data_IF_460416419089
#
_entry.id   IF_460416419089
#
_cell.length_a   1.000
_cell.length_b   1.000
_cell.length_c   1.000
_cell.angle_alpha   90.00
_cell.angle_beta   90.00
_cell.angle_gamma   90.00
#
_symmetry.space_group_name_H-M   'P 1'
#
loop_
_entity.id
_entity.type
_entity.pdbx_description
1 polymer ?
#
# COMPACT_ATOMS: atom_id res chain seq x y z
N UNK A 1 -30.62 -15.78 7.53
CA UNK A 1 -29.55 -15.33 8.04
C UNK A 1 -28.66 -16.12 9.31
N UNK A 2 -27.36 -15.97 8.92
CA UNK A 2 -26.45 -16.15 10.42
C UNK A 2 -25.30 -15.03 10.38
N UNK A 3 -25.40 -15.13 11.89
CA UNK A 3 -24.59 -14.36 12.17
C UNK A 3 -23.53 -14.82 13.52
N UNK A 4 -22.35 -14.22 13.33
CA UNK A 4 -21.12 -14.56 14.33
C UNK A 4 -20.27 -15.61 13.74
N UNK A 5 -20.27 -15.49 12.16
CA UNK A 5 -19.20 -17.28 11.52
C UNK A 5 -17.99 -16.28 11.63
N UNK A 6 -17.12 -17.57 12.07
CA UNK A 6 -16.11 -17.22 12.40
C UNK A 6 -15.14 -17.35 10.84
N UNK A 7 -15.11 -16.48 10.16
CA UNK A 7 -13.75 -16.98 8.87
C UNK A 7 -12.79 -17.16 9.09
N UNK A 8 -12.10 -18.77 8.71
CA UNK A 8 -10.48 -19.23 8.48
C UNK A 8 -10.10 -19.79 7.39
N UNK A 9 -11.23 -19.71 6.29
CA UNK A 9 -11.07 -20.60 5.08
C UNK A 9 -10.05 -20.16 4.08
N UNK A 10 -9.71 -18.76 4.46
CA UNK A 10 -8.93 -18.03 3.10
C UNK A 10 -7.75 -17.72 4.20
N UNK A 11 -6.55 -18.37 3.60
CA UNK A 11 -5.17 -18.45 4.59
C UNK A 11 -4.83 -16.51 4.51
N UNK A 12 -4.04 -16.41 5.85
CA UNK A 12 -3.74 -14.57 6.20
C UNK A 12 -5.36 -13.93 6.15
N UNK A 13 -6.62 -14.64 6.09
CA UNK A 13 -7.95 -13.74 6.51
C UNK A 13 -8.25 -14.25 7.48
N UNK A 14 -8.44 -13.59 8.52
CA UNK A 14 -9.46 -13.96 9.79
C UNK A 14 -10.69 -12.94 10.00
N UNK A 15 -12.00 -13.42 10.61
CA UNK A 15 -12.80 -11.97 10.55
C UNK A 15 -14.03 -13.02 11.62
N UNK A 16 -14.74 -12.05 12.01
CA UNK A 16 -16.34 -12.43 13.03
C UNK A 16 -17.32 -11.38 11.75
N UNK A 17 -17.92 -12.42 10.94
CA UNK A 17 -18.92 -11.64 10.29
C UNK A 17 -20.41 -12.27 10.15
N UNK A 18 -21.39 -11.07 10.03
CA UNK A 18 -22.88 -11.85 10.01
C UNK A 18 -23.06 -12.04 8.03
N UNK A 19 -23.71 -12.46 8.30
CA UNK A 19 -23.91 -12.83 6.60
C UNK A 19 -25.98 -13.34 6.02
N UNK A 20 -26.13 -12.41 5.28
CA UNK A 20 -27.70 -12.83 4.60
C UNK A 20 -27.70 -13.00 3.50
N UNK A 21 -28.69 -13.49 2.84
CA UNK A 21 -28.21 -14.11 1.16
C UNK A 21 -29.06 -15.34 1.09
N UNK A 22 -29.01 -15.74 -0.76
CA UNK A 22 -29.67 -17.01 -1.16
C UNK A 22 -28.80 -17.53 -2.14
N UNK A 23 -29.13 -19.01 -2.24
CA UNK A 23 -28.62 -19.97 -3.01
C UNK A 23 -29.68 -20.16 -3.78
N UNK A 24 -28.69 -19.69 -5.45
CA UNK A 24 -29.86 -20.30 -6.32
C UNK A 24 -29.50 -21.49 -7.20
N UNK A 25 -30.07 -21.64 -8.26
CA UNK A 25 -29.60 -22.90 -8.99
C UNK A 25 -29.56 -24.19 -8.39
N UNK A 26 -28.90 -24.87 -9.51
CA UNK A 26 -28.39 -26.48 -9.10
C UNK A 26 -27.04 -26.64 -8.94
N UNK A 27 -26.42 -27.52 -7.56
CA UNK A 27 -24.86 -27.60 -7.40
C UNK A 27 -24.39 -28.82 -8.51
N UNK A 28 -23.17 -28.21 -8.90
CA UNK A 28 -22.18 -28.68 -9.80
C UNK A 28 -22.95 -28.35 -11.37
N UNK A 29 -23.99 -27.66 -11.46
CA UNK A 29 -24.07 -26.83 -12.78
C UNK A 29 -24.20 -25.61 -13.03
N UNK A 30 -25.18 -24.76 -12.09
CA UNK A 30 -25.09 -23.37 -12.19
C UNK A 30 -25.70 -22.94 -10.26
N UNK A 31 -25.29 -22.98 -9.95
CA UNK A 31 -24.82 -22.68 -8.50
C UNK A 31 -24.50 -21.37 -8.25
N UNK A 32 -25.33 -20.94 -7.72
CA UNK A 32 -24.86 -19.04 -7.47
C UNK A 32 -25.18 -18.66 -5.95
N UNK A 33 -23.96 -18.11 -5.30
CA UNK A 33 -24.73 -17.61 -3.99
C UNK A 33 -24.24 -15.93 -4.19
N UNK A 34 -25.23 -15.50 -3.88
CA UNK A 34 -25.77 -13.94 -3.54
C UNK A 34 -25.88 -13.85 -2.14
N UNK A 35 -25.71 -12.37 -1.41
CA UNK A 35 -25.67 -11.52 -0.22
C UNK A 35 -25.00 -10.37 0.12
N UNK A 36 -25.15 -10.03 1.31
CA UNK A 36 -24.35 -9.22 1.85
C UNK A 36 -23.50 -9.86 3.45
N UNK A 37 -22.48 -9.60 3.45
CA UNK A 37 -21.69 -9.90 4.39
C UNK A 37 -21.40 -8.47 5.25
N UNK A 38 -21.69 -8.86 6.90
CA UNK A 38 -21.54 -7.35 7.30
C UNK A 38 -20.15 -8.13 7.99
N UNK A 39 -18.80 -7.21 8.15
CA UNK A 39 -17.68 -7.63 8.66
C UNK A 39 -17.49 -6.96 10.35
N UNK A 40 -17.81 -7.63 11.01
CA UNK A 40 -17.74 -7.19 12.59
C UNK A 40 -16.13 -6.76 13.37
N UNK A 41 -15.44 -7.90 12.98
CA UNK A 41 -13.97 -7.95 13.15
C UNK A 41 -13.43 -8.52 11.98
N UNK A 42 -11.80 -8.24 11.19
CA UNK A 42 -11.51 -8.48 9.86
C UNK A 42 -9.36 -8.45 10.60
N UNK A 43 -9.24 -9.41 10.22
CA UNK A 43 -7.44 -9.13 10.28
C UNK A 43 -7.02 -10.13 8.80
N UNK A 44 -6.25 -9.77 8.22
CA UNK A 44 -5.56 -9.39 6.80
C UNK A 44 -3.84 -9.40 7.33
N UNK A 45 -3.28 -10.61 7.15
CA UNK A 45 -1.86 -10.89 7.01
C UNK A 45 -1.01 -10.49 6.19
N UNK A 46 -1.60 -10.96 4.89
CA UNK A 46 -1.42 -11.09 3.63
C UNK A 46 -0.34 -9.67 3.43
N UNK A 47 1.06 -10.06 3.21
CA UNK A 47 2.08 -9.51 2.25
C UNK A 47 1.96 -8.45 1.16
N UNK A 48 1.71 -8.02 0.96
CA UNK A 48 1.69 -6.93 -0.46
C UNK A 48 2.15 -7.94 -1.65
N UNK A 49 1.41 -8.57 -2.28
CA UNK A 49 1.64 -9.37 -3.62
C UNK A 49 2.68 -11.09 -3.33
N UNK A 50 2.45 -11.24 -2.18
CA UNK A 50 2.43 -13.24 -2.90
C UNK A 50 2.04 -13.12 -3.77
N UNK A 51 2.88 -13.28 -5.15
CA UNK A 51 2.21 -13.87 -6.45
C UNK A 51 1.79 -15.54 -5.98
N UNK A 52 0.40 -15.23 -6.14
CA UNK A 52 -0.88 -16.95 -5.58
C UNK A 52 -0.98 -16.98 -7.18
N UNK A 53 -0.05 -17.58 -7.72
CA UNK A 53 -0.31 -18.45 -8.92
C UNK A 53 -1.67 -19.50 -8.75
N UNK A 54 -2.44 -19.26 -9.57
CA UNK A 54 -4.01 -19.02 -9.63
C UNK A 54 -4.45 -20.24 -8.36
N UNK A 55 -5.51 -19.58 -7.92
CA UNK A 55 -6.93 -20.03 -7.56
C UNK A 55 -7.41 -21.13 -8.42
N UNK A 56 -6.76 -22.15 -8.75
CA UNK A 56 -7.03 -23.27 -9.71
C UNK A 56 -8.49 -23.11 -9.69
N UNK A 57 -9.30 -22.47 -10.32
CA UNK A 57 -10.85 -22.33 -9.91
C UNK A 57 -11.08 -23.64 -11.58
N UNK A 58 -11.48 -25.22 -10.45
CA UNK A 58 -12.65 -25.67 -10.89
C UNK A 58 -13.35 -25.04 -11.83
N UNK A 59 -13.68 -25.74 -13.16
CA UNK A 59 -14.95 -24.65 -13.95
C UNK A 59 -16.26 -25.28 -13.47
N UNK A 60 -16.29 -25.90 -12.48
CA UNK A 60 -17.77 -26.49 -11.93
C UNK A 60 -17.94 -25.46 -10.48
N UNK A 61 -17.36 -24.96 -10.34
CA UNK A 61 -17.35 -24.11 -9.07
C UNK A 61 -18.60 -22.95 -9.11
N UNK A 62 -19.35 -22.72 -7.65
CA UNK A 62 -20.33 -22.03 -7.50
C UNK A 62 -19.94 -20.29 -8.16
N UNK A 63 -20.61 -19.28 -8.39
CA UNK A 63 -21.17 -17.96 -8.66
C UNK A 63 -21.18 -17.67 -7.62
N UNK A 64 -20.39 -16.32 -7.10
CA UNK A 64 -20.56 -15.56 -6.23
C UNK A 64 -20.56 -14.30 -6.40
N UNK A 65 -21.84 -13.85 -5.66
CA UNK A 65 -21.86 -12.01 -5.52
C UNK A 65 -22.24 -11.63 -3.94
N UNK A 66 -21.18 -11.40 -3.48
CA UNK A 66 -21.57 -10.55 -2.30
C UNK A 66 -21.05 -8.88 -2.24
N UNK A 67 -21.86 -8.09 -1.27
CA UNK A 67 -21.39 -7.19 -0.90
C UNK A 67 -20.85 -7.01 0.18
N UNK A 68 -19.92 -6.74 0.82
CA UNK A 68 -19.18 -6.32 1.97
C UNK A 68 -18.92 -5.40 2.18
N UNK A 69 -19.85 -4.93 3.88
CA UNK A 69 -19.13 -3.94 4.68
C UNK A 69 -18.85 -4.05 5.98
N UNK A 70 -17.68 -3.13 6.27
CA UNK A 70 -17.11 -3.09 7.57
C UNK A 70 -17.28 -1.49 8.16
N UNK A 71 -17.65 -0.77 9.15
CA UNK A 71 -17.61 0.65 9.45
C UNK A 71 -16.20 0.72 10.28
N UNK A 72 -15.21 -0.55 10.63
CA UNK A 72 -14.19 -0.13 11.09
C UNK A 72 -13.86 -1.89 12.10
N UNK A 73 -12.38 -1.95 12.87
CA UNK A 73 -12.39 -3.24 13.34
C UNK A 73 -11.57 -4.36 11.92
N UNK A 74 -11.34 -3.61 10.93
CA UNK A 74 -10.63 -4.26 9.78
C UNK A 74 -9.33 -4.24 9.47
N UNK A 75 -8.30 -4.93 10.19
CA UNK A 75 -7.02 -4.21 10.00
C UNK A 75 -6.14 -5.35 9.35
N UNK A 76 -5.11 -4.75 8.50
CA UNK A 76 -4.10 -5.11 7.90
C UNK A 76 -2.80 -4.86 8.68
N UNK A 77 -2.54 -6.18 8.59
CA UNK A 77 -0.89 -6.28 9.54
C UNK A 77 -0.35 -7.18 9.03
N UNK A 78 0.85 -6.14 8.23
CA UNK A 78 1.86 -7.06 7.74
C UNK A 78 3.29 -6.33 7.71
N UNK A 79 4.11 -6.82 7.11
CA UNK A 79 5.58 -6.07 6.89
C UNK A 79 5.75 -4.55 6.61
N UNK A 80 4.48 -4.05 6.62
CA UNK A 80 4.57 -2.87 5.77
C UNK A 80 3.76 -2.19 6.22
N UNK A 81 2.60 -2.29 6.84
CA UNK A 81 1.35 -1.61 7.81
C UNK A 81 0.59 -2.08 8.34
N UNK A 82 0.53 -1.96 9.05
CA UNK A 82 -0.64 -2.07 10.58
C UNK A 82 -1.63 -0.90 10.10
N UNK A 83 -2.75 -0.87 9.40
CA UNK A 83 -3.85 0.12 9.18
C UNK A 83 -5.04 -0.55 9.93
N UNK A 84 -5.81 0.45 10.22
CA UNK A 84 -7.55 0.09 10.31
C UNK A 84 -8.47 0.83 9.00
N UNK A 85 -8.79 -0.07 8.95
CA UNK A 85 -9.46 0.29 7.69
C UNK A 85 -11.60 -0.09 7.99
N UNK A 86 -12.11 0.59 6.91
CA UNK A 86 -14.02 0.38 7.19
C UNK A 86 -13.86 0.36 5.21
N UNK A 87 -14.71 -0.83 5.22
CA UNK A 87 -15.05 -1.14 3.46
C UNK A 87 -16.75 -1.22 3.36
N UNK A 88 -16.59 -0.86 1.85
CA UNK A 88 -17.54 -0.78 1.16
C UNK A 88 -17.03 -1.28 -0.26
N UNK A 89 -17.61 -2.96 -0.29
CA UNK A 89 -17.10 -3.89 -1.55
C UNK A 89 -17.74 -4.47 -1.81
N UNK A 90 -17.44 -4.89 -3.72
CA UNK A 90 -18.32 -5.97 -3.84
C UNK A 90 -17.23 -6.88 -4.29
N UNK A 91 -17.67 -8.36 -4.31
CA UNK A 91 -17.20 -9.70 -4.96
C UNK A 91 -17.70 -10.72 -5.33
N UNK A 92 -17.10 -10.27 -6.93
CA UNK A 92 -18.45 -11.31 -7.72
C UNK A 92 -17.00 -12.27 -8.46
N UNK A 93 -18.06 -13.31 -8.56
CA UNK A 93 -17.02 -14.34 -8.82
C UNK A 93 -18.26 -15.30 -10.37
N UNK A 94 -17.41 -15.10 -11.26
CA UNK A 94 -18.74 -15.81 -12.55
C UNK A 94 -17.22 -16.44 -13.45
N UNK A 95 -17.83 -17.69 -13.60
CA UNK A 95 -17.06 -18.90 -14.59
C UNK A 95 -15.74 -18.93 -14.21
N UNK A 96 -15.88 -19.06 -12.80
CA UNK A 96 -14.06 -18.95 -12.06
C UNK A 96 -13.28 -17.72 -11.98
N UNK A 97 -13.69 -16.96 -12.69
CA UNK A 97 -13.07 -15.61 -12.65
C UNK A 97 -13.51 -14.90 -11.53
N UNK A 98 -12.70 -14.10 -10.39
CA UNK A 98 -13.06 -13.46 -9.77
C UNK A 98 -12.88 -11.67 -10.36
N UNK A 99 -14.01 -11.05 -9.84
CA UNK A 99 -13.68 -9.40 -9.40
C UNK A 99 -13.60 -8.98 -8.49
N UNK A 100 -13.21 -8.00 -8.41
CA UNK A 100 -13.55 -6.99 -6.80
C UNK A 100 -13.36 -5.39 -7.18
N UNK A 101 -14.46 -4.18 -6.45
CA UNK A 101 -14.68 -3.04 -6.49
C UNK A 101 -15.05 -2.72 -5.70
N UNK A 102 -14.87 -1.69 -5.00
CA UNK A 102 -15.63 -0.36 -4.60
C UNK A 102 -14.05 0.41 -3.25
N UNK A 103 -14.62 0.25 -2.08
CA UNK A 103 -13.61 1.38 -1.88
C UNK A 103 -13.72 0.83 -0.21
N UNK A 104 -11.71 0.73 0.35
CA UNK A 104 -11.29 0.79 1.66
C UNK A 104 -10.78 1.67 1.69
N UNK A 105 -11.14 2.74 3.00
CA UNK A 105 -11.43 4.13 4.00
C UNK A 105 -10.15 3.90 4.94
N UNK A 106 -9.08 4.07 4.94
CA UNK A 106 -7.87 4.30 6.26
C UNK A 106 -8.76 4.52 7.29
N UNK A 107 -8.68 4.18 8.63
CA UNK A 107 -9.77 5.01 10.28
C UNK A 107 -8.68 5.60 10.55
N UNK A 108 -7.04 4.44 10.82
CA UNK A 108 -6.10 4.86 11.66
C UNK A 108 -4.87 4.18 11.90
N UNK A 109 -3.81 4.39 11.94
CA UNK A 109 -2.90 3.11 11.93
C UNK A 109 -1.39 4.02 11.46
N UNK A 110 -0.64 3.02 10.68
CA UNK A 110 0.74 3.36 10.03
C UNK A 110 0.95 2.42 8.65
N UNK A 111 1.84 2.93 8.28
CA UNK A 111 2.68 2.04 7.05
C UNK A 111 4.10 2.65 7.55
N UNK A 112 5.25 1.77 7.26
CA UNK A 112 6.66 1.56 6.61
C UNK A 112 7.03 2.33 5.48
N UNK A 113 7.24 3.07 5.89
CA UNK A 113 8.33 4.23 4.33
C UNK A 113 9.87 4.60 5.12
N UNK A 114 11.23 3.72 4.43
CA UNK A 114 12.28 3.56 4.67
C UNK A 114 12.73 3.13 6.13
N UNK A 115 11.67 2.38 6.86
CA UNK A 115 11.65 1.57 8.04
C UNK A 115 11.04 2.65 9.41
N UNK A 116 10.33 3.64 8.63
CA UNK A 116 9.81 4.89 9.63
C UNK A 116 8.69 4.45 9.66
N UNK A 117 7.46 4.63 10.60
CA UNK A 117 6.38 4.89 11.10
C UNK A 117 5.40 6.38 10.80
N UNK A 118 4.80 6.13 8.99
CA UNK A 118 4.27 7.40 9.15
C UNK A 118 2.40 7.17 9.52
N UNK A 119 2.16 8.27 10.31
CA UNK A 119 0.91 7.73 10.76
C UNK A 119 -0.02 8.15 9.67
N UNK A 120 -1.30 7.34 9.44
CA UNK A 120 -2.03 7.92 8.54
C UNK A 120 -2.78 9.05 8.87
N UNK A 121 -2.76 9.88 7.93
CA UNK A 121 -3.53 11.22 8.30
C UNK A 121 -4.59 10.92 7.46
N UNK A 122 -4.96 10.36 6.10
CA UNK A 122 -6.44 10.09 5.42
C UNK A 122 -5.75 9.00 4.12
N UNK A 123 -6.44 7.97 3.93
CA UNK A 123 -6.37 6.65 3.32
C UNK A 123 -7.79 6.50 2.48
N UNK A 124 -6.87 6.25 0.90
CA UNK A 124 -8.26 5.76 0.27
C UNK A 124 -7.80 4.84 -0.48
N UNK A 125 -8.59 3.47 -1.29
CA UNK A 125 -7.72 2.66 -2.08
C UNK A 125 -9.33 2.64 -2.51
N UNK A 126 -9.42 2.22 -4.02
CA UNK A 126 -10.74 1.96 -4.86
C UNK A 126 -10.30 0.61 -5.87
N UNK A 127 -11.02 -0.08 -5.69
CA UNK A 127 -11.32 -1.02 -6.48
C UNK A 127 -12.02 -0.94 -7.72
N UNK A 128 -11.60 -1.16 -8.73
CA UNK A 128 -12.06 -0.38 -10.30
C UNK A 128 -13.55 -1.56 -10.65
N UNK A 129 -13.05 -3.20 -10.41
CA UNK A 129 -13.53 -4.09 -11.00
C UNK A 129 -12.93 -4.71 -12.37
N UNK A 130 -11.89 -4.45 -12.37
CA UNK A 130 -10.94 -5.27 -13.44
C UNK A 130 -10.47 -6.59 -12.86
N UNK A 131 -10.52 -7.17 -14.04
CA UNK A 131 -10.03 -8.69 -13.75
C UNK A 131 -8.25 -8.40 -13.69
N UNK A 132 -7.75 -7.42 -13.05
CA UNK A 132 -6.66 -7.89 -12.75
C UNK A 132 -6.65 -6.69 -11.50
N UNK A 133 -6.33 -6.81 -10.13
CA UNK A 133 -6.26 -5.97 -9.21
C UNK A 133 -5.11 -5.42 -9.01
N UNK A 134 -5.46 -4.17 -9.85
CA UNK A 134 -4.62 -2.88 -9.61
C UNK A 134 -5.46 -1.24 -9.10
N UNK A 135 -6.05 -1.37 -8.04
CA UNK A 135 -6.84 -0.23 -7.22
C UNK A 135 -5.92 0.93 -7.04
N UNK A 136 -6.51 1.94 -7.26
CA UNK A 136 -6.27 3.48 -7.21
C UNK A 136 -6.09 3.49 -5.95
N UNK A 137 -4.96 4.22 -5.39
CA UNK A 137 -4.66 5.10 -4.08
C UNK A 137 -4.60 6.53 -4.26
N UNK A 138 -4.91 6.97 -2.80
CA UNK A 138 -4.85 8.24 -2.25
C UNK A 138 -4.63 8.10 -0.23
N UNK A 139 -3.36 7.94 -0.34
CA UNK A 139 -3.10 7.88 0.95
C UNK A 139 -2.14 8.79 1.09
N UNK A 140 -2.08 9.48 2.47
CA UNK A 140 -1.19 10.88 3.10
C UNK A 140 -1.22 9.98 4.87
N UNK A 141 0.19 10.15 4.38
CA UNK A 141 0.84 10.18 6.16
C UNK A 141 1.69 10.77 6.46
N UNK A 142 1.87 11.30 7.88
CA UNK A 142 2.77 12.21 8.41
C UNK A 142 3.90 11.39 9.45
N UNK A 143 4.96 12.31 9.37
CA UNK A 143 5.89 11.51 10.74
C UNK A 143 6.54 13.18 11.05
N UNK A 144 7.19 12.98 12.15
CA UNK A 144 7.82 14.37 12.74
C UNK A 144 9.17 13.64 12.66
N UNK A 145 9.88 14.67 11.72
CA UNK A 145 11.43 14.95 12.05
C UNK A 145 12.36 15.83 12.67
N UNK A 146 13.58 15.63 13.37
CA UNK A 146 13.86 16.41 14.17
C UNK A 146 15.24 17.42 13.23
N UNK A 147 14.78 18.64 13.58
CA UNK A 147 15.70 19.33 12.56
C UNK A 147 16.92 19.71 13.08
N UNK A 148 18.29 18.86 12.48
CA UNK A 148 19.95 19.29 13.19
C UNK A 148 20.21 20.70 13.38
N UNK A 149 19.83 21.69 12.91
CA UNK A 149 19.80 23.39 13.01
C UNK A 149 19.10 23.56 14.05
N UNK A 150 18.10 23.75 14.28
CA UNK A 150 17.67 23.92 15.37
C UNK A 150 16.59 23.33 16.55
N UNK A 151 16.79 21.77 16.66
CA UNK A 151 16.16 21.12 17.00
C UNK A 151 14.74 20.61 17.75
N UNK A 152 13.98 21.29 16.76
CA UNK A 152 12.46 21.88 16.84
C UNK A 152 12.14 20.29 15.73
N UNK A 153 10.70 19.70 16.21
CA UNK A 153 10.17 19.11 15.35
C UNK A 153 9.11 19.83 14.22
N UNK A 154 9.42 19.11 12.89
CA UNK A 154 9.03 19.31 11.72
C UNK A 154 7.67 17.92 11.31
N UNK A 155 6.71 18.35 10.88
CA UNK A 155 6.21 17.30 10.03
C UNK A 155 6.55 17.29 8.46
N UNK A 156 7.04 15.86 8.27
CA UNK A 156 7.33 15.23 7.27
C UNK A 156 5.51 14.28 6.31
N UNK A 157 4.99 14.96 5.44
CA UNK A 157 4.13 14.68 4.88
C UNK A 157 4.58 13.50 3.31
N UNK A 158 4.19 12.69 3.42
CA UNK A 158 4.54 11.23 2.55
C UNK A 158 3.18 11.33 1.80
N UNK A 159 2.86 11.55 0.28
CA UNK A 159 1.67 11.30 -0.75
C UNK A 159 1.72 10.01 -0.91
N UNK A 160 1.03 9.02 -1.11
CA UNK A 160 1.06 8.09 -2.01
C UNK A 160 0.05 7.66 -3.01
N UNK A 161 -0.23 8.41 -3.79
CA UNK A 161 -0.77 8.75 -5.15
C UNK A 161 -1.02 7.32 -6.47
N UNK A 162 -2.27 7.60 -7.50
CA UNK A 162 -1.79 6.63 -8.86
C UNK A 162 -2.24 5.31 -8.70
N UNK A 163 -1.78 4.22 -9.39
CA UNK A 163 -2.47 2.82 -9.58
C UNK A 163 -1.52 2.41 -8.30
N UNK A 164 -1.95 1.07 -8.08
CA UNK A 164 -0.73 0.21 -6.87
C UNK A 164 0.41 -0.11 -7.77
N UNK A 165 0.30 -0.64 -9.23
CA UNK A 165 1.52 -0.99 -10.20
C UNK A 165 1.92 0.11 -10.68
N UNK A 166 1.66 1.42 -10.56
CA UNK A 166 2.17 2.73 -11.01
C UNK A 166 1.94 3.85 -9.69
N UNK A 167 2.12 3.62 -8.31
CA UNK A 167 2.23 4.56 -7.58
C UNK A 167 2.70 5.67 -8.15
N UNK A 168 2.59 6.87 -7.12
CA UNK A 168 3.15 8.20 -7.39
C UNK A 168 4.02 8.76 -6.09
N UNK A 169 4.49 8.50 -5.37
CA UNK A 169 5.16 8.93 -4.33
C UNK A 169 5.89 10.32 -4.56
N UNK A 170 4.89 11.15 -3.40
CA UNK A 170 5.64 12.70 -2.96
C UNK A 170 5.95 13.03 -1.61
N UNK A 171 7.25 13.39 -0.96
CA UNK A 171 7.29 14.45 0.17
C UNK A 171 6.97 15.70 -0.05
N UNK A 172 6.70 15.89 1.73
CA UNK A 172 6.26 17.72 1.86
C UNK A 172 6.55 17.79 3.51
N UNK A 173 7.08 18.93 3.57
CA UNK A 173 7.84 19.37 4.63
C UNK A 173 7.58 21.10 4.68
N UNK A 174 6.23 21.60 4.66
CA UNK A 174 5.93 23.20 4.52
C UNK A 174 6.50 23.64 5.80
N UNK A 175 6.62 23.58 6.80
CA UNK A 175 6.62 24.09 8.21
C UNK A 175 8.37 24.12 8.19
N UNK A 176 9.41 23.22 7.04
CA UNK A 176 10.49 23.18 7.36
C UNK A 176 11.31 23.90 6.22
N UNK A 177 11.60 24.79 6.64
CA UNK A 177 12.06 25.99 5.24
C UNK A 177 13.08 25.48 4.53
N UNK A 178 12.51 25.03 2.87
CA UNK A 178 13.70 25.15 1.93
C UNK A 178 14.37 23.54 1.82
N UNK A 179 13.17 22.39 2.13
CA UNK A 179 14.06 21.09 1.58
C UNK A 179 13.69 20.73 0.60
N UNK A 180 14.14 20.19 -0.38
CA UNK A 180 14.20 19.74 -1.60
C UNK A 180 13.09 18.21 -1.08
N UNK A 181 12.80 17.53 -2.32
CA UNK A 181 12.75 15.89 -2.33
C UNK A 181 13.89 15.47 -2.25
N UNK A 182 14.83 15.77 -2.45
CA UNK A 182 16.28 14.97 -2.01
C UNK A 182 16.48 15.35 -1.04
N UNK A 183 16.86 16.18 0.13
CA UNK A 183 16.65 16.12 1.74
C UNK A 183 16.04 15.58 2.24
N UNK A 184 14.43 15.52 1.45
CA UNK A 184 13.33 14.89 2.67
C UNK A 184 14.03 13.44 2.47
N UNK A 185 14.46 12.62 0.97
CA UNK A 185 14.70 11.48 0.69
C UNK A 185 15.88 11.46 1.90
N UNK A 186 17.04 12.00 1.82
CA UNK A 186 17.93 11.57 2.69
C UNK A 186 17.65 11.86 4.04
N UNK A 187 17.26 12.41 4.72
CA UNK A 187 16.78 12.74 6.11
C UNK A 187 16.00 11.39 6.37
N UNK A 188 14.85 11.19 5.31
CA UNK A 188 14.24 9.68 5.87
C UNK A 188 15.33 8.54 5.92
N UNK A 189 16.53 8.22 5.51
CA UNK A 189 17.02 7.22 4.76
C UNK A 189 18.26 7.55 6.31
N UNK A 190 19.23 8.43 6.27
CA UNK A 190 19.99 8.62 7.01
C UNK A 190 20.13 9.46 7.88
N UNK A 191 18.92 10.50 8.04
CA UNK A 191 18.79 11.48 9.29
C UNK A 191 19.77 12.55 9.45
N UNK A 192 20.12 13.07 7.70
CA UNK A 192 20.99 14.21 7.20
C UNK A 192 20.55 14.64 6.15
N UNK A 193 20.70 15.88 5.83
CA UNK A 193 19.91 16.46 4.20
C UNK A 193 21.06 16.16 3.12
N UNK A 194 20.76 16.45 2.27
CA UNK A 194 21.51 15.96 1.39
C UNK A 194 22.93 16.95 1.07
N UNK A 195 22.93 17.96 1.53
CA UNK A 195 23.55 19.48 1.98
C UNK A 195 24.99 18.71 2.59
N UNK A 196 24.46 18.26 4.09
CA UNK A 196 25.59 17.86 5.02
C UNK A 196 26.00 16.42 4.59
N UNK A 197 25.42 15.57 3.81
CA UNK A 197 26.00 14.22 3.14
C UNK A 197 26.82 14.66 1.86
N UNK A 198 26.80 15.79 0.96
CA UNK A 198 27.93 16.23 0.37
C UNK A 198 28.84 16.50 0.57
N UNK A 199 28.92 17.45 2.05
CA UNK A 199 30.28 18.29 2.75
C UNK A 199 31.01 16.54 3.28
N UNK A 200 30.34 15.91 4.01
CA UNK A 200 30.59 14.90 4.78
C UNK A 200 31.48 14.08 3.79
N UNK A 201 31.58 14.18 2.05
CA UNK A 201 32.02 13.20 1.46
C UNK A 201 33.16 14.08 0.99
N UNK A 202 33.55 15.11 1.39
CA UNK A 202 34.84 15.74 0.76
C UNK A 202 35.33 15.68 -0.30
N UNK A 203 36.40 16.87 -0.79
CA UNK A 203 36.68 16.70 -2.34
C UNK A 203 37.84 15.81 -2.75
N UNK A 204 37.40 14.51 -2.73
CA UNK A 204 37.98 13.27 -3.00
C UNK A 204 37.02 12.03 -4.18
N UNK A 205 37.63 11.88 -4.88
CA UNK A 205 37.09 10.82 -6.22
C UNK A 205 36.03 9.33 -4.93
N UNK A 206 35.80 9.05 -3.80
CA UNK A 206 34.96 8.47 -2.79
C UNK A 206 33.50 9.11 -3.11
N UNK A 207 33.25 10.35 -3.16
CA UNK A 207 31.91 11.24 -3.40
C UNK A 207 31.24 10.24 -3.89
N UNK A 208 31.71 9.90 -5.34
CA UNK A 208 30.29 9.29 -6.45
C UNK A 208 30.37 7.28 -6.27
N UNK A 209 31.46 7.26 -5.49
CA UNK A 209 30.78 5.55 -4.73
C UNK A 209 29.62 5.93 -3.33
N UNK A 210 29.72 6.51 -2.85
CA UNK A 210 28.95 6.65 -1.90
C UNK A 210 27.61 7.34 -2.33
N UNK A 211 27.95 8.38 -3.43
CA UNK A 211 26.35 8.68 -3.46
C UNK A 211 25.34 7.98 -4.40
N UNK A 212 26.27 6.82 -4.96
CA UNK A 212 25.79 5.35 -5.21
C UNK A 212 25.13 4.47 -4.59
N UNK A 213 25.89 4.58 -3.25
CA UNK A 213 25.50 3.79 -1.98
C UNK A 213 23.81 3.92 -1.32
N UNK A 214 24.07 5.69 -1.03
CA UNK A 214 22.66 6.45 -1.13
C UNK A 214 21.56 6.13 -1.87
N UNK A 215 21.90 6.00 -3.42
CA UNK A 215 21.02 6.00 -4.44
C UNK A 215 20.53 4.39 -4.74
N UNK A 216 21.29 3.63 -4.56
CA UNK A 216 20.92 2.01 -4.15
C UNK A 216 20.87 2.01 -2.97
N UNK A 217 20.51 1.99 -1.78
CA UNK A 217 19.67 2.48 -0.56
C UNK A 217 18.72 2.65 -0.71
N UNK A 218 18.18 3.60 -1.33
CA UNK A 218 16.62 4.99 -1.99
C UNK A 218 16.31 3.53 -2.50
N UNK A 219 17.00 2.94 -3.66
CA UNK A 219 16.41 2.18 -4.80
C UNK A 219 16.35 0.87 -3.93
N UNK A 220 16.69 0.01 -3.51
CA UNK A 220 16.83 -1.14 -2.34
C UNK A 220 15.49 -0.80 -1.68
N UNK A 221 15.23 0.30 -1.02
CA UNK A 221 14.12 -0.04 -0.07
C UNK A 221 12.89 0.70 -0.93
N UNK A 222 12.64 1.16 -1.85
CA UNK A 222 11.84 1.65 -2.70
C UNK A 222 11.83 -0.04 -3.19
N UNK A 223 12.33 -0.76 -4.28
CA UNK A 223 12.66 -1.50 -4.43
C UNK A 223 11.86 -3.19 -3.60
N UNK A 224 12.30 -2.83 -2.32
CA UNK A 224 12.05 -3.71 -1.50
C UNK A 224 10.38 -4.01 -1.75
N UNK A 225 9.58 -2.11 -1.17
CA UNK A 225 8.04 -2.22 -1.61
C UNK A 225 7.82 -2.74 -2.57
N UNK A 226 8.43 -2.67 -4.05
CA UNK A 226 7.74 -2.87 -5.13
C UNK A 226 8.60 -4.53 -5.63
N UNK A 227 9.34 -4.87 -5.05
CA UNK A 227 9.71 -6.42 -5.60
C UNK A 227 8.92 -7.17 -4.49
N UNK A 228 8.32 -6.85 -3.51
CA UNK A 228 7.35 -7.68 -2.56
C UNK A 228 5.91 -7.22 -3.57
N UNK A 229 5.62 -6.60 -4.45
CA UNK A 229 4.27 -5.81 -4.64
C UNK A 229 4.18 -5.94 -6.00
N UNK A 230 4.79 -6.42 -7.22
CA UNK A 230 4.36 -6.59 -8.48
C UNK A 230 5.33 -7.44 -9.17
N UNK A 231 5.94 -8.39 -8.72
CA UNK A 231 6.65 -9.71 -9.69
C UNK A 231 7.09 -9.16 -11.06
N UNK A 232 7.39 -8.04 -10.52
CA UNK A 232 8.21 -6.88 -11.98
C UNK A 232 9.79 -7.32 -11.91
N UNK A 233 10.62 -8.02 -12.64
CA UNK A 233 11.55 -8.63 -12.65
C UNK A 233 12.82 -7.47 -13.10
N UNK A 234 12.24 -6.48 -12.87
CA UNK A 234 13.01 -5.38 -13.33
C UNK A 234 12.49 -3.97 -12.93
N UNK A 235 12.49 -3.33 -11.77
CA UNK A 235 11.84 -1.72 -11.75
C UNK A 235 13.50 -0.86 -11.96
N UNK A 236 13.59 -0.19 -13.49
CA UNK A 236 14.38 0.94 -13.36
C UNK A 236 13.90 1.82 -13.37
N UNK A 237 14.36 2.81 -12.00
CA UNK A 237 13.60 3.67 -11.58
C UNK A 237 14.48 4.59 -12.65
N UNK A 238 13.83 5.79 -13.52
CA UNK A 238 14.40 6.64 -13.70
C UNK A 238 14.04 8.11 -12.72
N UNK A 239 14.89 7.88 -11.92
CA UNK A 239 15.07 9.11 -11.04
C UNK A 239 16.29 10.19 -11.71
N UNK A 240 15.42 11.02 -11.99
CA UNK A 240 15.85 12.84 -12.40
C UNK A 240 16.04 13.28 -11.34
N UNK A 241 16.39 12.48 -10.01
CA UNK A 241 16.72 13.16 -8.72
C UNK A 241 18.10 13.78 -8.86
N UNK A 242 18.64 13.99 -9.38
CA UNK A 242 20.18 15.08 -9.27
C UNK A 242 19.65 16.18 -10.63
N UNK A 243 18.45 16.16 -10.81
CA UNK A 243 18.54 17.85 -11.67
C UNK A 243 18.22 19.08 -11.16
N UNK A 244 18.05 18.83 -9.64
CA UNK A 244 17.45 20.29 -9.03
C UNK A 244 16.53 21.18 -9.60
N UNK A 245 15.22 20.50 -9.91
CA UNK A 245 14.12 20.96 -10.52
C UNK A 245 12.85 20.96 -9.08
N UNK A 246 12.26 22.10 -8.77
CA UNK A 246 11.59 22.11 -7.39
C UNK A 246 10.02 21.33 -8.11
N UNK A 247 9.63 20.52 -8.82
CA UNK A 247 8.43 19.39 -8.91
C UNK A 247 8.62 18.15 -9.68
N UNK A 248 9.99 17.48 -8.69
CA UNK A 248 10.19 15.88 -8.86
C UNK A 248 9.13 14.82 -7.99
N UNK A 249 7.84 14.23 -8.65
CA UNK A 249 7.42 12.97 -8.05
C UNK A 249 8.56 11.75 -8.40
N UNK A 250 8.44 10.96 -7.01
CA UNK A 250 9.11 9.62 -7.63
C UNK A 250 7.57 8.74 -8.12
N UNK A 251 8.17 8.57 -9.75
CA UNK A 251 7.29 7.98 -10.23
C UNK A 251 8.00 6.64 -10.76
N UNK A 252 6.94 5.37 -10.88
CA UNK A 252 7.44 3.81 -11.15
C UNK A 252 7.03 3.85 -12.76
N UNK A 253 7.99 3.08 -13.50
CA UNK A 253 7.57 2.48 -14.89
C UNK A 253 6.99 1.28 -14.65
#
# INVERSE_FOLDING_TARGET
>A
SADGIVLRGIPQVTGIVSASGKLEGTPGKNLTASGEVLVHEGLVTMEFFTSRSGYASSLNSMDIHLDIYAKNNVWLRNSSADIEFSCDMALSRESGRYEISGKLSAIRGYFYFFKRDFSIDKGSIVFQGTNEINPRLDITGAIDIRSNKDKRLYPVYIYVTGELKKPEIRLSSPDYPALTQQDLLTILALNMTWDEFEQMQGTDIAASQSTEYIMRYVEDEVSRYMRKGIGLDTVRIHTNLISGEDEESLRFK
#
